data_IF_843287646926
#
_entry.id   IF_843287646926
#
_cell.length_a   1.000
_cell.length_b   1.000
_cell.length_c   1.000
_cell.angle_alpha   90.00
_cell.angle_beta   90.00
_cell.angle_gamma   90.00
#
_symmetry.space_group_name_H-M   'P 1'
#
loop_
_entity.id
_entity.type
_entity.pdbx_description
1 polymer ?
#
# COMPACT_ATOMS: atom_id res chain seq x y z
N UNK A 1 -20.86 5.07 13.79
CA UNK A 1 -19.64 6.20 13.45
C UNK A 1 -19.97 5.23 12.05
N UNK A 2 -19.69 6.62 10.85
CA UNK A 2 -20.19 6.05 9.70
C UNK A 2 -18.65 5.27 8.44
N UNK A 3 -18.84 4.66 8.21
CA UNK A 3 -17.96 3.67 7.56
C UNK A 3 -17.83 4.22 6.00
N UNK A 4 -16.69 4.45 5.50
CA UNK A 4 -16.83 4.89 4.21
C UNK A 4 -15.49 4.03 3.47
N UNK A 5 -15.41 3.98 2.14
CA UNK A 5 -14.20 3.39 1.53
C UNK A 5 -14.53 3.84 -0.18
N UNK A 6 -13.47 3.48 -0.69
CA UNK A 6 -13.08 4.05 -2.02
C UNK A 6 -13.65 2.80 -2.89
N UNK A 7 -14.46 3.31 -3.67
CA UNK A 7 -15.22 2.37 -4.90
C UNK A 7 -14.33 3.18 -6.17
N UNK A 8 -13.07 1.52 -6.73
CA UNK A 8 -12.93 1.97 -7.88
C UNK A 8 -13.34 1.07 -9.18
N UNK A 9 -13.67 2.04 -10.02
CA UNK A 9 -14.20 0.72 -11.39
C UNK A 9 -13.66 0.97 -12.64
N UNK A 10 -13.72 0.20 -13.65
CA UNK A 10 -13.11 0.36 -15.17
C UNK A 10 -13.81 1.68 -15.25
N UNK A 11 -13.53 2.40 -16.33
CA UNK A 11 -13.75 3.52 -17.01
C UNK A 11 -15.81 4.10 -17.82
N UNK A 12 -15.85 2.75 -17.92
CA UNK A 12 -17.02 2.25 -18.65
C UNK A 12 -18.25 2.38 -17.58
N UNK A 13 -17.83 1.56 -16.75
CA UNK A 13 -19.24 1.72 -15.17
C UNK A 13 -18.60 2.76 -15.15
N UNK A 14 -17.75 3.81 -14.71
CA UNK A 14 -17.68 4.75 -13.77
C UNK A 14 -18.87 6.03 -15.10
N UNK A 15 -18.81 5.83 -16.16
CA UNK A 15 -19.84 6.91 -16.41
C UNK A 15 -21.06 6.36 -16.69
N UNK A 16 -21.42 5.16 -17.25
CA UNK A 16 -22.69 4.36 -16.45
C UNK A 16 -23.52 5.26 -14.96
N UNK A 17 -22.27 4.87 -14.01
CA UNK A 17 -22.40 5.16 -12.61
C UNK A 17 -22.64 7.16 -12.39
N UNK A 18 -22.19 7.82 -12.94
CA UNK A 18 -21.91 9.43 -13.28
C UNK A 18 -22.91 9.31 -13.79
N UNK A 19 -24.02 8.79 -14.97
CA UNK A 19 -25.27 9.47 -15.81
C UNK A 19 -26.48 8.86 -14.39
N UNK A 20 -26.03 7.71 -13.95
CA UNK A 20 -27.62 6.97 -12.79
C UNK A 20 -27.26 8.46 -11.36
N UNK A 21 -26.25 8.70 -11.06
CA UNK A 21 -26.22 9.75 -10.06
C UNK A 21 -26.95 10.88 -10.62
N UNK A 22 -26.65 11.59 -11.50
CA UNK A 22 -27.09 13.16 -12.18
C UNK A 22 -28.37 12.59 -12.87
N UNK A 23 -28.47 11.59 -13.31
CA UNK A 23 -30.45 11.19 -13.31
C UNK A 23 -31.08 11.03 -12.38
N UNK A 24 -30.78 10.12 -11.09
CA UNK A 24 -31.19 10.41 -9.89
C UNK A 24 -31.56 12.20 -9.29
N UNK A 25 -30.60 12.22 -9.38
CA UNK A 25 -30.68 14.06 -8.87
C UNK A 25 -31.76 14.88 -9.87
N UNK A 26 -32.05 14.38 -10.98
CA UNK A 26 -32.63 15.05 -12.15
C UNK A 26 -34.18 14.71 -12.13
N UNK A 27 -34.73 12.95 -11.60
CA UNK A 27 -35.73 12.60 -11.90
C UNK A 27 -36.46 12.67 -11.06
N UNK A 28 -36.36 13.42 -9.85
CA UNK A 28 -37.60 14.32 -9.14
C UNK A 28 -38.76 14.51 -10.22
N UNK A 29 -38.44 14.51 -11.63
CA UNK A 29 -39.48 15.03 -12.35
C UNK A 29 -40.13 14.44 -13.32
N UNK A 30 -39.73 13.10 -13.30
CA UNK A 30 -40.39 12.40 -15.00
C UNK A 30 -39.94 10.87 -14.61
N UNK A 31 -41.11 10.04 -13.88
CA UNK A 31 -40.57 8.38 -13.54
C UNK A 31 -41.28 8.44 -15.51
N UNK A 32 -40.42 7.23 -15.92
CA UNK A 32 -40.33 6.11 -17.25
C UNK A 32 -39.60 5.76 -17.86
N UNK A 33 -38.53 5.27 -16.62
CA UNK A 33 -37.77 4.11 -17.12
C UNK A 33 -37.85 3.02 -16.03
N UNK A 34 -37.58 1.46 -16.51
CA UNK A 34 -37.63 0.67 -15.18
C UNK A 34 -36.79 0.72 -14.42
N UNK A 35 -36.84 0.44 -12.77
CA UNK A 35 -36.71 0.45 -11.97
C UNK A 35 -35.44 -0.20 -12.13
N UNK A 36 -35.71 -1.71 -12.55
CA UNK A 36 -34.17 -2.68 -12.13
C UNK A 36 -33.23 -2.48 -13.42
N UNK A 37 -33.57 -1.43 -14.43
CA UNK A 37 -32.22 -1.03 -15.20
C UNK A 37 -30.93 -0.04 -14.45
N UNK A 38 -31.56 0.48 -13.23
CA UNK A 38 -30.71 1.51 -12.49
C UNK A 38 -30.16 1.31 -11.45
N UNK A 39 -30.43 0.22 -10.87
CA UNK A 39 -30.22 -0.52 -9.66
C UNK A 39 -28.57 -0.45 -9.28
N UNK A 40 -28.01 -0.19 -8.28
CA UNK A 40 -26.24 -0.35 -8.12
C UNK A 40 -26.75 -1.79 -6.98
N UNK A 41 -25.93 -2.51 -6.89
CA UNK A 41 -25.87 -3.73 -5.61
C UNK A 41 -24.20 -3.86 -5.44
N UNK A 42 -24.05 -4.36 -4.44
CA UNK A 42 -22.88 -4.86 -3.81
C UNK A 42 -22.82 -5.98 -3.00
N UNK A 43 -22.27 -7.09 -3.67
CA UNK A 43 -22.48 -8.29 -2.52
C UNK A 43 -20.97 -9.03 -2.40
N UNK A 44 -20.67 -9.57 -1.28
CA UNK A 44 -19.17 -10.16 -0.44
C UNK A 44 -19.69 -11.37 -0.62
N UNK A 45 -18.80 -12.19 -0.78
CA UNK A 45 -18.64 -13.88 -0.60
C UNK A 45 -18.69 -13.91 0.94
N UNK A 46 -18.53 -15.00 1.42
CA UNK A 46 -18.14 -15.43 2.87
C UNK A 46 -17.08 -14.81 3.59
N UNK A 47 -16.02 -15.15 2.53
CA UNK A 47 -14.49 -14.97 2.51
C UNK A 47 -14.43 -12.98 2.84
N UNK A 48 -15.42 -12.48 2.80
CA UNK A 48 -15.31 -10.89 3.41
C UNK A 48 -14.31 -9.66 1.88
N UNK A 49 -14.03 -10.65 1.31
CA UNK A 49 -12.53 -9.96 0.21
C UNK A 49 -13.39 -10.44 -1.06
N UNK A 50 -13.70 -10.99 -1.48
CA UNK A 50 -14.23 -11.32 -2.84
C UNK A 50 -15.50 -10.80 -2.67
N UNK A 51 -16.32 -10.48 -4.20
CA UNK A 51 -17.38 -10.01 -4.11
C UNK A 51 -18.18 -9.78 -5.81
N UNK A 52 -19.32 -9.25 -5.90
CA UNK A 52 -19.95 -8.85 -7.08
C UNK A 52 -20.76 -7.51 -7.16
N UNK A 53 -20.31 -6.72 -8.09
CA UNK A 53 -20.77 -5.36 -8.36
C UNK A 53 -21.80 -5.71 -8.93
N UNK A 54 -22.60 -4.84 -8.90
CA UNK A 54 -23.58 -5.28 -10.09
C UNK A 54 -24.47 -3.96 -10.33
N UNK A 55 -24.66 -3.74 -11.23
CA UNK A 55 -25.24 -2.15 -12.24
C UNK A 55 -26.53 -2.76 -13.83
N UNK A 56 -27.84 -2.54 -12.67
CA UNK A 56 -28.96 -3.26 -13.77
C UNK A 56 -28.60 -4.60 -13.31
N UNK A 57 -28.48 -5.42 -14.63
CA UNK A 57 -28.70 -6.64 -15.20
C UNK A 57 -27.35 -7.11 -15.04
N UNK A 58 -25.89 -6.06 -15.44
CA UNK A 58 -24.86 -6.95 -15.67
C UNK A 58 -24.26 -6.92 -14.35
N UNK A 59 -22.83 -7.87 -14.26
CA UNK A 59 -22.19 -7.99 -12.98
C UNK A 59 -21.14 -7.97 -13.66
N UNK A 60 -20.12 -7.45 -12.59
CA UNK A 60 -18.66 -7.16 -12.05
C UNK A 60 -18.25 -7.75 -11.30
N UNK A 61 -16.43 -8.75 -11.58
CA UNK A 61 -16.07 -8.96 -9.87
C UNK A 61 -15.30 -8.09 -9.83
N UNK A 62 -15.66 -8.13 -8.52
CA UNK A 62 -15.36 -7.40 -7.01
C UNK A 62 -14.32 -8.00 -6.14
N UNK A 63 -13.11 -7.19 -5.65
CA UNK A 63 -12.22 -7.46 -4.43
C UNK A 63 -12.15 -6.65 -3.53
N UNK A 64 -12.11 -6.92 -1.73
CA UNK A 64 -11.93 -5.50 -0.98
C UNK A 64 -10.47 -5.69 -0.93
N UNK A 65 -9.95 -4.59 -1.11
CA UNK A 65 -8.25 -4.53 -1.16
C UNK A 65 -7.89 -3.52 -0.01
N UNK A 66 -6.85 -3.70 1.17
CA UNK A 66 -6.01 -2.68 1.90
C UNK A 66 -5.40 -1.62 1.19
N UNK A 67 -5.61 -0.19 1.39
CA UNK A 67 -5.01 0.61 1.00
C UNK A 67 -3.52 0.88 1.92
N UNK A 68 -2.35 1.04 0.79
CA UNK A 68 -1.44 1.12 1.54
C UNK A 68 -1.42 2.44 2.47
N UNK A 69 -2.30 3.78 2.43
CA UNK A 69 -2.04 4.75 2.66
C UNK A 69 -3.52 4.88 3.60
N UNK A 70 -3.35 5.42 5.03
CA UNK A 70 -4.88 5.69 5.32
C UNK A 70 -4.71 7.35 4.70
N UNK A 71 -6.81 7.36 4.33
CA UNK A 71 -7.24 8.43 3.53
C UNK A 71 -8.09 9.43 4.58
N UNK A 72 -8.19 10.39 4.90
CA UNK A 72 -9.02 11.00 5.66
C UNK A 72 -9.94 11.79 4.24
N UNK A 73 -11.18 11.38 4.67
CA UNK A 73 -12.29 12.40 4.50
C UNK A 73 -12.67 13.38 5.41
N UNK A 74 -12.66 14.99 4.59
CA UNK A 74 -13.12 16.34 5.41
C UNK A 74 -14.68 16.59 4.63
N UNK A 75 -15.55 17.36 5.95
CA UNK A 75 -16.46 17.95 4.76
C UNK A 75 -16.14 19.56 5.52
N UNK A 76 -16.46 20.66 4.45
CA UNK A 76 -16.83 22.06 4.30
C UNK A 76 -17.79 22.62 3.94
N UNK A 77 -18.22 23.85 4.88
CA UNK A 77 -19.15 24.85 4.00
C UNK A 77 -18.54 25.60 3.68
N UNK A 78 -17.43 26.17 3.65
CA UNK A 78 -16.74 27.62 3.37
C UNK A 78 -15.31 27.25 3.31
N UNK A 79 -14.80 26.19 2.49
CA UNK A 79 -13.84 25.64 2.00
C UNK A 79 -12.47 26.03 2.95
N UNK A 80 -12.41 26.40 4.23
CA UNK A 80 -11.84 26.66 4.69
C UNK A 80 -11.53 26.21 6.23
N UNK A 81 -12.52 25.86 7.16
CA UNK A 81 -12.78 25.06 8.11
C UNK A 81 -13.37 23.88 7.28
N UNK A 82 -11.98 22.53 7.52
CA UNK A 82 -11.91 21.12 7.40
C UNK A 82 -12.49 20.39 8.32
N UNK A 83 -13.37 19.93 8.61
CA UNK A 83 -13.83 19.01 9.44
C UNK A 83 -13.62 17.64 8.80
N UNK A 84 -12.97 16.60 9.70
CA UNK A 84 -12.94 14.76 9.65
C UNK A 84 -13.84 14.41 10.03
N UNK A 85 -14.57 13.60 8.79
CA UNK A 85 -15.79 12.86 9.11
C UNK A 85 -15.60 11.15 8.86
N UNK A 86 -14.01 10.60 7.91
CA UNK A 86 -13.69 9.27 8.19
C UNK A 86 -12.24 9.44 8.23
N UNK A 87 -12.04 8.21 8.61
CA UNK A 87 -10.25 7.69 8.03
C UNK A 87 -10.98 6.08 7.23
N UNK A 88 -10.38 6.56 5.76
CA UNK A 88 -10.62 4.95 4.90
C UNK A 88 -9.12 4.70 4.39
N UNK A 89 -9.43 3.33 5.03
CA UNK A 89 -8.41 2.74 4.80
C UNK A 89 -8.00 1.44 3.63
N UNK A 90 -9.24 1.39 3.14
CA UNK A 90 -10.03 -0.32 2.02
C UNK A 90 -10.42 0.99 0.83
N UNK A 91 -10.42 -0.34 -0.55
CA UNK A 91 -10.69 0.34 -2.03
C UNK A 91 -11.52 -1.20 -1.93
N UNK A 92 -12.64 -0.69 -2.61
CA UNK A 92 -13.06 -1.94 -3.63
C UNK A 92 -13.17 -2.27 -5.16
N UNK A 93 -12.34 -2.79 -5.62
CA UNK A 93 -11.99 -2.69 -6.59
C UNK A 93 -12.72 -3.72 -7.89
N UNK A 94 -13.52 -3.24 -8.53
CA UNK A 94 -14.32 -3.71 -9.40
C UNK A 94 -13.57 -3.71 -10.81
N UNK A 95 -13.34 -4.76 -11.39
CA UNK A 95 -12.82 -5.28 -13.04
C UNK A 95 -13.59 -5.38 -13.86
N UNK A 96 -12.96 -5.85 -15.03
CA UNK A 96 -14.29 -6.66 -16.28
C UNK A 96 -13.51 -8.03 -15.75
N UNK A 97 -14.36 -8.49 -16.46
CA UNK A 97 -14.40 -10.38 -16.43
C UNK A 97 -13.35 -11.15 -16.47
N UNK A 98 -12.52 -10.50 -17.54
CA UNK A 98 -10.98 -10.77 -18.30
C UNK A 98 -9.91 -10.35 -17.57
N UNK A 99 -10.15 -9.49 -16.95
CA UNK A 99 -8.93 -8.86 -16.03
C UNK A 99 -8.46 -10.04 -14.56
N UNK A 100 -7.34 -9.93 -14.57
CA UNK A 100 -6.70 -10.68 -13.41
C UNK A 100 -7.36 -10.45 -12.41
N UNK A 101 -7.22 -11.28 -11.34
CA UNK A 101 -7.92 -10.65 -10.17
C UNK A 101 -6.68 -9.94 -9.21
N UNK A 102 -7.08 -9.14 -8.26
CA UNK A 102 -5.43 -8.97 -7.66
C UNK A 102 -4.71 -9.32 -6.56
N UNK A 103 -2.93 -9.39 -6.96
CA UNK A 103 -2.42 -10.38 -6.27
C UNK A 103 -2.26 -10.08 -4.39
N UNK A 104 -2.69 -11.02 -4.19
CA UNK A 104 -3.16 -10.47 -2.62
C UNK A 104 -3.66 -9.67 -1.53
N UNK A 105 -4.15 -8.89 -0.70
CA UNK A 105 -4.58 -8.78 -0.01
C UNK A 105 -4.53 -7.01 -0.14
N UNK A 106 -3.43 -6.66 -0.09
CA UNK A 106 -3.45 -5.21 0.17
C UNK A 106 -3.11 -4.83 -1.67
N UNK A 107 -3.40 -3.02 -1.60
CA UNK A 107 -3.22 -2.78 -2.81
C UNK A 107 -1.74 -1.78 -3.14
N UNK A 108 -1.03 -2.22 -4.00
CA UNK A 108 0.33 -2.11 -4.27
C UNK A 108 0.35 -0.25 -4.65
N UNK A 109 -0.59 0.44 -4.71
CA UNK A 109 -0.49 1.69 -4.74
C UNK A 109 -1.56 2.67 -4.31
N UNK A 110 -0.84 4.33 -3.62
CA UNK A 110 -1.69 4.84 -2.98
C UNK A 110 -2.97 5.51 -4.12
N UNK A 111 -3.72 6.07 -3.82
CA UNK A 111 -4.78 6.87 -4.67
C UNK A 111 -4.48 7.90 -5.32
N UNK A 112 -3.20 8.84 -5.04
CA UNK A 112 -2.43 9.67 -6.17
C UNK A 112 -1.31 8.97 -6.66
N UNK A 113 -0.68 9.94 -7.95
CA UNK A 113 0.03 9.63 -8.87
C UNK A 113 1.40 9.66 -8.18
N UNK A 114 2.06 10.22 -7.22
CA UNK A 114 2.78 10.63 -6.45
C UNK A 114 2.90 8.93 -5.83
N UNK A 115 2.20 8.37 -4.56
CA UNK A 115 1.87 7.29 -4.48
C UNK A 115 2.17 6.13 -5.14
N UNK A 116 2.16 6.53 -6.51
CA UNK A 116 2.39 5.06 -7.38
C UNK A 116 3.43 3.63 -6.25
N UNK A 117 3.30 2.43 -6.46
CA UNK A 117 4.33 1.43 -5.43
C UNK A 117 3.98 2.28 -3.87
N UNK A 118 3.54 2.87 -2.87
CA UNK A 118 4.13 3.35 -1.64
C UNK A 118 4.90 2.80 -1.02
N UNK A 119 4.46 1.87 -0.81
CA UNK A 119 5.15 0.24 0.21
C UNK A 119 6.64 0.35 -0.02
N UNK A 120 6.95 0.45 -1.40
CA UNK A 120 8.05 -0.35 -1.99
C UNK A 120 9.11 1.25 -2.59
N UNK A 121 8.05 2.24 -2.34
CA UNK A 121 9.26 3.54 -3.15
C UNK A 121 9.24 4.63 -2.07
N UNK A 122 8.02 4.79 -0.96
CA UNK A 122 8.07 5.78 0.04
C UNK A 122 8.40 5.40 1.43
N UNK A 123 7.92 4.05 1.51
CA UNK A 123 7.83 4.01 2.89
C UNK A 123 8.96 3.10 3.42
N UNK A 124 9.61 3.70 4.64
CA UNK A 124 11.06 3.15 4.64
C UNK A 124 10.23 1.44 5.67
N UNK A 125 11.39 0.87 4.75
CA UNK A 125 11.47 -0.14 4.82
C UNK A 125 11.66 -0.53 6.53
N UNK A 126 10.46 -1.59 7.07
CA UNK A 126 10.97 -1.95 8.27
C UNK A 126 12.43 -2.96 8.53
N UNK A 127 13.12 -2.65 9.36
CA UNK A 127 14.64 -3.28 9.02
C UNK A 127 13.75 -4.91 9.80
N UNK A 128 14.96 -5.55 8.45
CA UNK A 128 14.82 -7.00 8.97
C UNK A 128 15.48 -7.67 10.37
N UNK A 129 14.08 -7.96 10.74
CA UNK A 129 14.69 -8.70 11.95
C UNK A 129 14.49 -9.95 12.39
N UNK A 130 15.59 -10.39 12.71
CA UNK A 130 15.03 -12.35 13.06
C UNK A 130 14.31 -12.66 14.17
N UNK A 131 13.55 -12.91 13.40
CA UNK A 131 11.98 -13.47 14.56
C UNK A 131 11.92 -13.99 15.38
N UNK A 132 13.30 -14.77 15.80
CA UNK A 132 14.05 -15.91 16.70
C UNK A 132 14.11 -15.05 17.74
N UNK A 133 14.85 -13.88 17.41
CA UNK A 133 15.85 -12.71 18.07
C UNK A 133 14.60 -11.79 19.08
N UNK A 134 13.57 -11.65 18.00
CA UNK A 134 12.45 -10.90 18.51
C UNK A 134 11.59 -11.61 19.38
N UNK A 135 11.36 -13.02 19.17
CA UNK A 135 10.30 -13.68 20.66
C UNK A 135 11.46 -13.93 21.80
N UNK A 136 12.75 -14.00 21.62
CA UNK A 136 13.59 -14.19 22.75
C UNK A 136 13.60 -12.76 23.35
N UNK A 137 13.44 -11.73 22.90
CA UNK A 137 14.02 -10.63 23.37
C UNK A 137 12.53 -9.86 24.14
N UNK A 138 11.55 -10.35 23.33
CA UNK A 138 9.94 -10.21 23.93
C UNK A 138 9.75 -11.31 24.69
N UNK A 139 9.67 -12.11 25.49
CA UNK A 139 9.91 -13.23 26.11
C UNK A 139 10.67 -12.85 27.55
N UNK A 140 12.22 -12.73 27.17
CA UNK A 140 12.69 -11.95 28.39
C UNK A 140 12.54 -10.85 28.84
N UNK A 141 12.49 -9.97 28.11
CA UNK A 141 10.92 -8.13 28.74
C UNK A 141 9.87 -8.92 29.72
N UNK A 142 8.97 -9.80 28.79
CA UNK A 142 7.63 -9.93 29.67
C UNK A 142 8.28 -10.82 31.19
N UNK A 143 9.43 -11.93 31.14
CA UNK A 143 10.01 -12.05 32.50
C UNK A 143 10.17 -11.06 33.07
N UNK A 144 11.07 -9.37 32.74
CA UNK A 144 11.33 -8.63 33.26
C UNK A 144 10.66 -8.06 34.23
N UNK A 145 9.33 -7.79 33.40
CA UNK A 145 8.23 -7.17 34.08
C UNK A 145 7.29 -7.41 35.21
N UNK A 146 7.76 -9.25 35.23
CA UNK A 146 6.99 -9.86 36.07
C UNK A 146 7.79 -10.42 37.00
N UNK A 147 8.74 -9.29 37.17
CA UNK A 147 9.61 -9.19 38.44
C UNK A 147 10.25 -10.90 38.46
N UNK A 148 10.70 -11.71 37.65
CA UNK A 148 11.57 -12.87 37.44
C UNK A 148 12.73 -12.32 37.49
N UNK A 149 13.86 -12.80 38.40
CA UNK A 149 14.95 -12.34 38.27
C UNK A 149 15.55 -12.92 37.64
N UNK A 150 16.55 -12.34 36.25
CA UNK A 150 17.61 -12.73 35.47
C UNK A 150 18.89 -12.52 36.41
N UNK A 151 19.42 -13.59 36.41
CA UNK A 151 20.69 -13.90 37.06
C UNK A 151 21.99 -12.76 36.09
N UNK A 152 22.39 -11.37 36.47
CA UNK A 152 22.73 -10.75 35.99
C UNK A 152 24.49 -11.21 36.04
N UNK A 153 24.80 -11.74 35.45
CA UNK A 153 26.53 -11.58 35.27
C UNK A 153 26.70 -10.26 34.05
N UNK A 154 26.02 -9.82 33.82
CA UNK A 154 26.29 -8.44 32.83
C UNK A 154 27.30 -7.79 33.38
N UNK A 155 29.27 -8.16 33.30
CA UNK A 155 29.95 -6.69 33.19
C UNK A 155 30.05 -5.82 32.21
N UNK A 156 29.32 -4.50 32.48
CA UNK A 156 29.38 -3.66 31.34
C UNK A 156 30.83 -3.07 31.99
N UNK A 157 31.67 -3.76 30.93
CA UNK A 157 33.21 -3.23 30.75
C UNK A 157 32.95 -1.83 29.75
N UNK A 158 32.91 -0.73 31.17
CA UNK A 158 33.98 0.29 30.15
C UNK A 158 35.10 0.86 29.74
N UNK A 159 35.19 0.59 28.63
CA UNK A 159 36.59 0.87 28.42
C UNK A 159 37.57 2.22 28.39
N UNK A 160 38.09 2.11 29.48
CA UNK A 160 39.33 3.19 29.31
C UNK A 160 40.86 2.36 29.80
N UNK A 161 41.85 3.14 29.24
CA UNK A 161 43.45 2.99 29.74
C UNK A 161 43.85 1.65 28.53
N UNK A 162 44.45 1.81 27.93
CA UNK A 162 45.96 2.11 27.85
C UNK A 162 46.79 0.53 27.98
N UNK A 163 47.48 -0.27 27.14
CA UNK A 163 48.59 -0.96 27.48
C UNK A 163 49.66 -1.72 26.39
N UNK A 164 50.22 -0.77 25.78
CA UNK A 164 51.23 -1.50 24.41
C UNK A 164 51.38 -3.19 24.50
N UNK A 165 51.22 -3.54 23.71
CA UNK A 165 51.39 -5.16 23.00
C UNK A 165 51.94 -4.97 21.49
N UNK A 166 52.56 -5.34 21.36
CA UNK A 166 53.51 -5.88 20.00
C UNK A 166 52.79 -6.91 19.10
N UNK A 167 52.33 -6.24 17.89
CA UNK A 167 51.94 -7.17 16.76
C UNK A 167 52.39 -8.06 15.98
N UNK A 168 51.85 -9.27 16.08
CA UNK A 168 52.35 -10.36 15.32
C UNK A 168 51.57 -10.35 13.97
N UNK A 169 52.56 -11.01 12.89
CA UNK A 169 52.36 -10.98 11.67
C UNK A 169 50.82 -11.10 10.66
N UNK A 170 50.58 -10.23 10.08
CA UNK A 170 48.96 -10.94 9.00
C UNK A 170 49.62 -12.05 7.98
N UNK A 171 48.86 -13.08 8.09
CA UNK A 171 49.63 -13.61 6.99
C UNK A 171 48.18 -13.77 5.77
N UNK A 172 48.57 -13.00 4.74
CA UNK A 172 48.47 -13.17 3.67
C UNK A 172 46.82 -14.08 2.90
N UNK A 173 45.44 -13.75 3.13
CA UNK A 173 44.85 -14.67 2.46
C UNK A 173 45.27 -15.41 0.76
N UNK A 174 44.93 -16.36 0.38
CA UNK A 174 45.18 -16.85 -0.87
C UNK A 174 43.92 -15.94 -1.57
N UNK A 175 44.30 -15.47 -3.48
CA UNK A 175 43.82 -15.30 -3.74
C UNK A 175 43.16 -16.15 -4.56
N UNK A 176 41.18 -16.15 -5.12
CA UNK A 176 40.80 -17.20 -6.04
C UNK A 176 40.62 -16.65 -7.38
N UNK A 177 40.64 -17.34 -8.43
CA UNK A 177 40.91 -16.64 -9.72
C UNK A 177 39.56 -16.43 -10.46
N UNK A 178 39.87 -15.40 -11.41
CA UNK A 178 39.08 -14.63 -12.42
C UNK A 178 37.85 -15.56 -13.15
N UNK A 179 36.64 -15.53 -12.69
CA UNK A 179 35.67 -15.60 -13.88
C UNK A 179 34.79 -14.38 -14.57
N UNK A 180 34.58 -13.66 -15.62
CA UNK A 180 33.80 -12.62 -16.63
C UNK A 180 32.36 -12.35 -15.77
N UNK A 181 32.34 -11.53 -16.15
CA UNK A 181 30.74 -10.45 -16.34
C UNK A 181 30.62 -10.75 -17.92
N UNK A 182 29.01 -10.82 -18.29
CA UNK A 182 28.61 -10.58 -19.08
C UNK A 182 27.84 -9.46 -19.58
N UNK A 183 28.32 -9.08 -20.67
CA UNK A 183 28.09 -7.35 -21.07
C UNK A 183 26.77 -7.64 -21.66
N UNK A 184 26.32 -6.13 -21.30
CA UNK A 184 24.79 -5.17 -21.95
C UNK A 184 24.82 -6.16 -23.58
N UNK A 185 23.28 -5.71 -23.79
CA UNK A 185 22.98 -4.73 -24.73
C UNK A 185 21.41 -4.66 -25.01
N UNK A 186 20.61 -3.73 -25.35
CA UNK A 186 19.43 -3.13 -24.83
C UNK A 186 19.15 -1.28 -25.24
N UNK A 187 19.59 -0.82 -26.35
CA UNK A 187 19.24 0.97 -26.57
C UNK A 187 18.07 0.95 -26.76
N UNK A 188 17.52 2.50 -26.45
CA UNK A 188 16.96 3.73 -26.84
C UNK A 188 16.92 4.59 -26.38
N UNK A 189 17.06 5.82 -27.43
CA UNK A 189 17.89 7.09 -27.44
C UNK A 189 17.46 8.15 -26.25
N UNK A 190 19.07 8.96 -26.69
CA UNK A 190 18.48 10.14 -25.71
C UNK A 190 17.78 11.60 -26.18
N UNK A 191 16.76 11.65 -25.69
CA UNK A 191 16.17 13.02 -25.94
C UNK A 191 17.07 14.27 -25.89
N UNK A 192 16.90 15.12 -26.62
CA UNK A 192 17.12 16.37 -27.28
C UNK A 192 16.73 17.43 -25.95
N UNK A 193 17.09 17.79 -25.20
CA UNK A 193 16.52 19.10 -24.41
C UNK A 193 17.00 20.88 -25.55
N UNK A 194 16.15 21.25 -26.22
CA UNK A 194 16.09 22.20 -27.03
C UNK A 194 15.29 23.43 -26.41
N UNK A 195 15.84 24.50 -25.89
CA UNK A 195 15.36 25.78 -25.03
C UNK A 195 14.49 26.19 -26.42
N UNK A 196 13.25 26.70 -25.43
CA UNK A 196 12.49 27.59 -26.04
C UNK A 196 12.67 28.83 -25.73
N UNK A 197 13.15 29.84 -26.72
CA UNK A 197 13.51 30.94 -26.58
C UNK A 197 12.53 31.90 -26.47
N UNK A 198 11.93 33.09 -25.63
CA UNK A 198 11.76 34.17 -26.16
C UNK A 198 10.88 34.77 -27.41
N UNK A 199 9.71 34.54 -27.65
CA UNK A 199 9.08 35.91 -28.37
C UNK A 199 6.96 35.67 -28.64
#
# INVERSE_FOLDING_TARGET
>A
MEEQFILRVPPSVAERIERLMNESAAASSSSSSNPDDTSLDLSFSEDGRNGTFMIGNESFPASLLDLPAVVESYKTYDDSVLIKTADIGQMIMVREENDPAPEGVEYKHGLTPPMRDARRRRFRREPDLNAELVNQVEKHLINIMHGVSVNQNASVIGGEEGGDRKKPPVARAPKQPDVQEPTANGEEPERSDSEESEN
#
